data_IF_989899564624
#
_entry.id   IF_989899564624
#
_cell.length_a   1.000
_cell.length_b   1.000
_cell.length_c   1.000
_cell.angle_alpha   90.00
_cell.angle_beta   90.00
_cell.angle_gamma   90.00
#
_symmetry.space_group_name_H-M   'P 1'
#
loop_
_entity.id
_entity.type
_entity.pdbx_description
1 polymer ?
#
# COMPACT_ATOMS: atom_id res chain seq x y z
N UNK A 1 12.78 -5.09 -2.80
CA UNK A 1 12.57 -3.94 -1.87
C UNK A 1 11.59 -4.77 -0.86
N UNK A 2 12.06 -4.42 0.19
CA UNK A 2 11.65 -4.96 1.37
C UNK A 2 10.39 -4.60 1.71
N UNK A 3 9.16 -5.69 0.95
CA UNK A 3 7.91 -6.11 1.43
C UNK A 3 7.55 -6.33 2.84
N UNK A 4 7.72 -5.01 4.19
CA UNK A 4 8.06 -5.81 5.55
C UNK A 4 6.23 -5.00 5.86
N UNK A 5 5.58 -6.23 6.00
CA UNK A 5 4.58 -5.92 6.48
C UNK A 5 4.44 -5.91 8.19
N UNK A 6 3.61 -4.51 8.14
CA UNK A 6 3.78 -4.11 9.62
C UNK A 6 3.72 -5.53 10.97
N UNK A 7 4.68 -5.79 11.27
CA UNK A 7 4.00 -6.47 12.81
C UNK A 7 3.45 -5.76 13.53
N UNK A 8 2.27 -6.33 13.73
CA UNK A 8 0.97 -6.08 14.58
C UNK A 8 1.48 -5.97 16.17
N UNK A 9 1.79 -7.15 16.17
CA UNK A 9 2.75 -7.50 17.80
C UNK A 9 3.75 -6.15 17.98
N UNK A 10 4.28 -5.71 17.51
CA UNK A 10 5.23 -4.82 17.52
C UNK A 10 4.71 -3.77 17.70
N UNK A 11 3.95 -3.04 16.49
CA UNK A 11 2.87 -1.99 16.60
C UNK A 11 2.27 -1.43 18.49
N UNK A 12 1.29 -2.67 18.64
CA UNK A 12 1.19 -3.05 19.91
C UNK A 12 1.85 -2.65 20.98
N UNK A 13 2.98 -3.02 21.10
CA UNK A 13 4.07 -3.02 22.13
C UNK A 13 4.74 -1.78 22.48
N UNK A 14 5.42 -0.74 21.13
CA UNK A 14 5.02 0.45 20.69
C UNK A 14 4.01 1.26 21.32
N UNK A 15 2.86 1.08 20.84
CA UNK A 15 1.49 1.74 21.38
C UNK A 15 1.93 2.07 23.05
N UNK A 16 1.95 0.79 23.57
CA UNK A 16 1.67 0.60 25.16
C UNK A 16 2.98 1.18 25.52
N UNK A 17 4.50 1.36 24.89
CA UNK A 17 5.40 1.91 25.61
C UNK A 17 5.73 3.52 25.31
N UNK A 18 4.61 4.44 24.25
CA UNK A 18 4.35 5.78 24.50
C UNK A 18 2.66 5.95 24.99
N UNK A 19 2.14 5.04 25.50
CA UNK A 19 1.29 5.42 26.68
C UNK A 19 -0.04 6.05 26.16
N UNK A 20 -0.07 5.31 24.54
CA UNK A 20 -1.31 5.59 23.85
C UNK A 20 -2.67 5.10 24.68
N UNK A 21 -3.69 5.66 24.29
CA UNK A 21 -4.72 5.21 25.32
C UNK A 21 -5.73 3.90 23.95
N UNK A 22 -6.15 3.10 25.41
CA UNK A 22 -7.07 1.97 24.27
C UNK A 22 -7.36 2.32 22.77
N UNK A 23 -8.80 3.33 22.66
CA UNK A 23 -9.39 4.04 21.64
C UNK A 23 -8.89 4.61 20.60
N UNK A 24 -7.21 4.91 20.84
CA UNK A 24 -6.68 5.27 19.42
C UNK A 24 -5.76 4.47 19.17
N UNK A 25 -5.40 3.51 20.31
CA UNK A 25 -4.59 1.90 19.56
C UNK A 25 -5.33 1.32 19.25
N UNK A 26 -6.66 1.14 19.01
CA UNK A 26 -7.60 -0.24 18.45
C UNK A 26 -7.44 1.16 16.82
N UNK A 27 -7.41 2.21 16.44
CA UNK A 27 -7.44 2.75 15.31
C UNK A 27 -6.24 2.64 14.66
N UNK A 28 -4.93 2.62 15.46
CA UNK A 28 -3.37 2.21 14.98
C UNK A 28 -3.32 0.96 14.52
N UNK A 29 -4.17 -0.06 15.13
CA UNK A 29 -3.82 -1.23 14.60
C UNK A 29 -4.60 -1.15 13.56
N UNK A 30 -6.18 -1.10 12.94
CA UNK A 30 -7.03 -0.98 12.30
C UNK A 30 -6.19 -0.31 10.78
N UNK A 31 -5.80 0.58 11.17
CA UNK A 31 -4.74 1.31 9.98
C UNK A 31 -3.79 0.39 9.78
N UNK A 32 -2.92 -0.16 10.39
CA UNK A 32 -2.01 -0.99 10.18
C UNK A 32 -2.51 -2.33 9.22
N UNK A 33 -3.22 -2.91 9.39
CA UNK A 33 -4.13 -3.97 9.33
C UNK A 33 -4.10 -3.19 7.73
N UNK A 34 -5.05 -2.38 7.47
CA UNK A 34 -5.38 -2.27 6.23
C UNK A 34 -3.99 -1.62 5.17
N UNK A 35 -2.78 -0.75 5.93
CA UNK A 35 -2.09 -1.11 5.02
C UNK A 35 -0.92 -2.44 4.78
N UNK A 36 -0.88 -3.49 5.42
CA UNK A 36 -0.56 -4.72 4.71
C UNK A 36 -1.72 -5.52 4.36
N UNK A 37 -3.21 -5.06 3.90
CA UNK A 37 -3.79 -5.32 3.13
C UNK A 37 -3.00 -5.28 1.56
N UNK A 38 -2.47 -6.99 0.76
CA UNK A 38 -2.01 -6.95 -0.15
C UNK A 38 -3.03 -5.89 -1.13
N UNK A 39 -2.40 -4.71 -2.29
CA UNK A 39 -2.91 -4.44 -3.44
C UNK A 39 -3.54 -5.12 -4.33
N UNK A 40 -4.40 -4.81 -5.43
CA UNK A 40 -5.09 -5.76 -6.07
C UNK A 40 -4.40 -6.76 -7.29
N UNK A 41 -3.36 -5.63 -7.23
CA UNK A 41 -2.38 -6.05 -8.65
C UNK A 41 -1.51 -7.09 -8.10
N UNK A 42 -1.42 -7.32 -6.74
CA UNK A 42 -0.62 -8.71 -5.99
C UNK A 42 -0.94 -9.87 -5.89
N UNK A 43 -2.11 -10.02 -6.85
CA UNK A 43 -2.87 -11.55 -6.96
C UNK A 43 -2.56 -11.72 -8.40
N UNK A 44 -1.90 -10.84 -9.06
CA UNK A 44 -1.31 -11.02 -10.09
C UNK A 44 0.80 -11.03 -10.44
N UNK A 45 1.13 -11.25 -9.53
CA UNK A 45 2.55 -10.78 -9.32
C UNK A 45 2.91 -12.08 -10.24
N UNK A 46 2.39 -13.35 -10.47
CA UNK A 46 3.30 -14.05 -11.03
C UNK A 46 3.60 -14.23 -12.32
N UNK A 47 2.61 -13.25 -13.04
CA UNK A 47 2.33 -13.23 -14.65
C UNK A 47 2.97 -11.65 -15.00
N UNK A 48 3.17 -10.75 -13.73
CA UNK A 48 4.04 -9.26 -14.20
C UNK A 48 5.24 -9.16 -14.09
N UNK A 49 6.09 -8.66 -15.08
CA UNK A 49 7.32 -8.62 -15.07
C UNK A 49 7.95 -7.83 -13.59
N UNK A 50 8.55 -8.55 -12.90
CA UNK A 50 9.32 -8.04 -11.68
C UNK A 50 9.51 -6.47 -11.44
N UNK A 51 10.16 -6.07 -12.60
CA UNK A 51 10.23 -4.23 -12.38
C UNK A 51 8.68 -3.53 -12.65
N UNK A 52 7.43 -4.22 -13.28
CA UNK A 52 6.28 -3.57 -13.64
C UNK A 52 5.29 -3.08 -12.37
N UNK A 53 5.98 -4.31 -11.56
CA UNK A 53 5.48 -4.06 -9.66
C UNK A 53 5.16 -2.81 -9.21
N UNK A 54 6.31 -1.91 -9.29
CA UNK A 54 6.88 -0.83 -8.73
C UNK A 54 6.20 0.37 -9.62
N UNK A 55 5.53 -0.18 -11.21
CA UNK A 55 5.18 0.88 -11.58
C UNK A 55 3.52 1.18 -11.47
N UNK A 56 2.99 -0.28 -11.01
CA UNK A 56 1.37 -0.23 -10.67
C UNK A 56 0.94 -0.04 -9.18
N UNK A 57 2.26 0.01 -8.18
CA UNK A 57 2.17 0.23 -7.19
C UNK A 57 2.03 1.98 -6.89
N UNK A 58 3.07 2.52 -8.04
CA UNK A 58 2.76 3.88 -7.86
C UNK A 58 1.96 4.44 -8.54
N UNK A 59 1.40 4.32 -9.39
CA UNK A 59 -0.01 4.59 -10.06
C UNK A 59 -1.04 4.11 -9.46
N UNK A 60 -1.03 2.75 -8.72
CA UNK A 60 -2.21 3.13 -7.82
C UNK A 60 -2.25 3.91 -6.55
N UNK A 61 -0.77 4.03 -6.07
CA UNK A 61 -0.90 5.04 -4.62
C UNK A 61 -1.13 6.83 -5.51
N UNK A 62 -1.26 6.80 -6.92
CA UNK A 62 -1.34 8.21 -7.77
C UNK A 62 -2.90 9.62 -7.26
N UNK A 63 -2.80 10.41 -6.91
CA UNK A 63 -3.71 10.55 -7.02
C UNK A 63 -4.23 11.58 -8.39
N UNK A 64 -3.23 11.75 -9.37
CA UNK A 64 -3.62 12.23 -10.39
C UNK A 64 -2.74 11.48 -11.23
N UNK A 65 -2.83 11.14 -12.87
CA UNK A 65 -2.58 10.24 -14.02
C UNK A 65 -2.50 11.37 -14.64
N UNK A 66 -1.44 11.61 -15.62
CA UNK A 66 -1.40 12.24 -16.45
C UNK A 66 -0.32 11.54 -17.61
N UNK A 67 -1.41 11.08 -18.88
CA UNK A 67 -0.62 10.14 -20.13
C UNK A 67 -0.72 11.09 -21.11
N UNK A 68 0.71 11.45 -22.29
CA UNK A 68 0.42 11.68 -23.26
C UNK A 68 1.03 10.88 -24.47
N UNK A 69 0.21 10.92 -25.24
CA UNK A 69 0.16 10.26 -26.39
C UNK A 69 -0.25 11.26 -27.80
N UNK A 70 0.82 11.30 -28.14
CA UNK A 70 1.21 12.42 -29.58
C UNK A 70 0.66 11.75 -30.92
N UNK A 71 0.49 10.42 -31.24
CA UNK A 71 -0.19 10.15 -32.14
C UNK A 71 -1.56 9.53 -32.03
N UNK A 72 -2.12 9.10 -30.81
CA UNK A 72 -3.19 8.60 -30.84
C UNK A 72 -4.48 9.19 -30.15
N UNK A 73 -5.71 9.45 -30.41
CA UNK A 73 -7.10 9.97 -29.60
C UNK A 73 -7.63 9.13 -28.88
N UNK A 74 -7.37 9.23 -27.15
CA UNK A 74 -8.47 8.57 -25.98
C UNK A 74 -9.04 8.59 -26.41
N UNK A 75 -9.77 7.35 -27.26
CA UNK A 75 -11.33 6.76 -27.02
C UNK A 75 -11.73 6.54 -25.58
N UNK A 76 -12.04 7.64 -24.76
CA UNK A 76 -12.72 6.85 -23.35
C UNK A 76 -13.35 6.17 -23.49
#
# INVERSE_FOLDING_TARGET
MAEVALKIPYLQLLLKAYGVGDEEAEAFVQLAEDANKPGWWQRFHDILPGWFSLYVSLEGAASLIRSYEPHFVPGV
#
